data_IF_182222157250
#
_entry.id   IF_182222157250
#
_cell.length_a   1.000
_cell.length_b   1.000
_cell.length_c   1.000
_cell.angle_alpha   90.00
_cell.angle_beta   90.00
_cell.angle_gamma   90.00
#
_symmetry.space_group_name_H-M   'P 1'
#
loop_
_entity.id
_entity.type
_entity.pdbx_description
1 polymer ?
#
# COMPACT_ATOMS: atom_id res chain seq x y z
N UNK A 1 21.77 37.62 -49.14
CA UNK A 1 22.56 37.04 -47.61
C UNK A 1 21.25 37.70 -46.88
N UNK A 2 21.29 36.95 -45.72
CA UNK A 2 20.63 37.50 -44.08
C UNK A 2 18.70 37.31 -44.56
N UNK A 3 18.00 35.96 -43.60
CA UNK A 3 17.34 35.99 -42.62
C UNK A 3 16.06 37.18 -42.91
N UNK A 4 14.85 36.65 -42.09
CA UNK A 4 14.81 35.07 -40.94
C UNK A 4 13.34 34.16 -41.69
N UNK A 5 13.97 33.10 -40.52
CA UNK A 5 12.40 32.32 -40.83
C UNK A 5 11.85 32.78 -39.28
N UNK A 6 10.46 33.24 -39.37
CA UNK A 6 9.59 33.59 -38.14
C UNK A 6 8.95 32.26 -37.75
N UNK A 7 9.71 31.47 -37.33
CA UNK A 7 8.42 30.57 -36.54
C UNK A 7 8.15 31.02 -35.42
N UNK A 8 6.62 31.47 -35.66
CA UNK A 8 5.81 31.17 -33.94
C UNK A 8 5.38 29.85 -33.52
N UNK A 9 6.21 29.33 -33.19
CA UNK A 9 5.85 28.01 -32.37
C UNK A 9 5.22 28.97 -30.90
N UNK A 10 4.25 29.19 -30.78
CA UNK A 10 3.63 29.29 -29.53
C UNK A 10 3.38 27.68 -28.64
N UNK A 11 4.47 28.16 -27.86
CA UNK A 11 4.77 27.26 -26.76
C UNK A 11 3.56 27.14 -25.80
N UNK A 12 2.70 26.46 -25.98
CA UNK A 12 2.03 25.99 -25.62
C UNK A 12 2.44 24.73 -24.55
N UNK A 13 3.39 24.61 -23.55
CA UNK A 13 4.11 23.66 -23.12
C UNK A 13 3.20 24.18 -21.90
N UNK A 14 3.12 23.09 -20.67
CA UNK A 14 2.80 22.64 -19.19
C UNK A 14 2.28 24.28 -18.58
N UNK A 15 0.65 24.25 -18.55
CA UNK A 15 0.32 24.34 -17.41
C UNK A 15 0.71 23.05 -16.46
N UNK A 16 1.95 23.50 -15.41
CA UNK A 16 1.87 22.24 -14.15
C UNK A 16 0.83 22.46 -13.50
N UNK A 17 0.34 21.25 -13.58
CA UNK A 17 -0.56 20.84 -12.60
C UNK A 17 0.50 20.68 -11.44
N UNK A 18 0.63 21.43 -10.47
CA UNK A 18 1.13 21.45 -9.60
C UNK A 18 0.72 19.63 -8.87
N UNK A 19 1.14 18.92 -8.68
CA UNK A 19 0.77 17.90 -8.03
C UNK A 19 0.68 18.21 -6.73
N UNK A 20 -0.69 17.70 -6.76
CA UNK A 20 -1.16 18.04 -4.87
C UNK A 20 0.09 17.21 -4.15
N UNK A 21 0.53 17.51 -2.78
CA UNK A 21 1.43 17.10 -1.96
C UNK A 21 0.67 15.63 -2.07
N UNK A 22 0.94 14.80 -1.81
CA UNK A 22 0.67 13.48 -1.49
C UNK A 22 1.28 13.18 0.00
N UNK A 23 0.18 12.78 0.41
CA UNK A 23 0.24 12.08 2.20
C UNK A 23 1.04 10.81 2.00
N UNK A 24 2.11 10.52 2.79
CA UNK A 24 3.08 9.80 2.74
C UNK A 24 2.23 8.57 4.16
N UNK A 25 3.07 6.98 3.90
CA UNK A 25 2.46 6.63 4.37
C UNK A 25 3.12 6.99 6.05
N UNK A 26 4.25 7.59 6.12
CA UNK A 26 4.72 7.86 7.38
C UNK A 26 3.42 8.87 8.32
N UNK A 27 3.61 10.05 7.18
CA UNK A 27 2.51 11.20 7.77
C UNK A 27 0.94 10.16 8.23
N UNK A 28 0.44 9.63 7.18
CA UNK A 28 -0.72 9.25 7.41
C UNK A 28 -0.96 8.20 8.90
N UNK A 29 0.01 7.54 8.90
CA UNK A 29 0.12 6.75 10.70
C UNK A 29 0.76 8.03 11.36
N UNK A 30 0.89 9.22 11.26
CA UNK A 30 0.89 9.85 12.23
C UNK A 30 0.17 10.84 12.15
N UNK A 31 -0.79 11.09 11.49
CA UNK A 31 -2.34 11.78 11.51
C UNK A 31 -3.17 11.29 12.45
N UNK A 32 -3.51 10.09 12.49
CA UNK A 32 -4.24 9.33 13.18
C UNK A 32 -3.80 9.08 14.55
N UNK A 33 -4.75 8.96 15.50
CA UNK A 33 -4.99 8.41 16.41
C UNK A 33 -4.50 6.81 16.92
N UNK A 34 -3.82 6.21 17.61
CA UNK A 34 -3.72 4.95 17.60
C UNK A 34 -5.23 3.92 17.55
N UNK A 35 -6.27 4.26 17.96
CA UNK A 35 -7.38 3.31 17.67
C UNK A 35 -8.20 3.67 16.69
N UNK A 36 -8.35 4.71 15.79
CA UNK A 36 -8.26 5.21 14.44
C UNK A 36 -7.50 4.15 13.63
N UNK A 37 -6.36 4.47 13.52
CA UNK A 37 -5.27 3.16 12.98
C UNK A 37 -5.68 1.90 12.58
N UNK A 38 -5.80 0.99 14.12
CA UNK A 38 -6.18 0.16 14.39
C UNK A 38 -7.52 -0.56 13.66
N UNK A 39 -8.64 0.18 13.64
CA UNK A 39 -9.57 0.30 12.39
C UNK A 39 -9.34 0.00 11.09
N UNK A 40 -8.79 0.99 10.62
CA UNK A 40 -7.92 1.02 9.33
C UNK A 40 -7.47 -0.35 8.95
N UNK A 41 -6.25 -0.52 9.71
CA UNK A 41 -5.82 -1.97 9.72
C UNK A 41 -6.43 -2.60 9.82
N UNK A 42 -7.66 -2.99 10.55
CA UNK A 42 -8.76 -3.87 10.80
C UNK A 42 -9.28 -4.39 9.27
N UNK A 43 -10.17 -2.85 8.96
CA UNK A 43 -10.88 -2.91 7.81
C UNK A 43 -9.90 -3.57 6.60
N UNK A 44 -8.38 -2.81 6.16
CA UNK A 44 -8.04 -3.60 5.29
C UNK A 44 -7.83 -4.86 5.09
N UNK A 45 -7.30 -5.61 6.56
CA UNK A 45 -6.78 -6.65 6.93
C UNK A 45 -8.16 -7.82 6.58
N UNK A 46 -8.91 -7.20 6.69
CA UNK A 46 -10.25 -7.55 6.48
C UNK A 46 -10.61 -7.91 4.81
N UNK A 47 -10.10 -6.81 4.23
CA UNK A 47 -10.68 -6.90 2.65
C UNK A 47 -9.59 -8.13 2.09
N UNK A 48 -8.32 -8.45 2.84
CA UNK A 48 -7.17 -8.89 2.27
C UNK A 48 -8.22 -10.21 2.37
N UNK A 49 -8.45 -10.90 3.49
CA UNK A 49 -8.77 -12.00 3.75
C UNK A 49 -10.21 -12.31 3.12
N UNK A 50 -11.38 -11.22 2.94
CA UNK A 50 -12.04 -11.56 1.79
C UNK A 50 -11.58 -11.90 0.42
N UNK A 51 -10.43 -11.37 -0.36
CA UNK A 51 -9.88 -11.35 -1.03
C UNK A 51 -9.58 -12.88 -1.19
N UNK A 52 -8.41 -13.74 -0.40
CA UNK A 52 -8.54 -14.93 0.27
C UNK A 52 -9.59 -15.99 0.03
N UNK A 53 -10.30 -15.43 0.85
CA UNK A 53 -11.44 -16.66 0.77
C UNK A 53 -12.46 -16.84 -0.72
N UNK A 54 -12.05 -15.73 -1.51
CA UNK A 54 -12.31 -15.36 -3.11
C UNK A 54 -11.47 -16.44 -4.07
N UNK A 55 -10.46 -16.18 -3.76
CA UNK A 55 -9.08 -17.05 -4.37
C UNK A 55 -9.45 -18.67 -4.18
N UNK A 56 -9.86 -18.88 -2.95
CA UNK A 56 -9.87 -20.05 -2.36
C UNK A 56 -11.56 -20.41 -2.99
N UNK A 57 -12.79 -20.09 -3.30
CA UNK A 57 -13.07 -19.87 -3.90
C UNK A 57 -13.54 -20.90 -5.42
N UNK A 58 -12.18 -19.63 -5.90
CA UNK A 58 -12.05 -19.92 -7.45
C UNK A 58 -11.27 -21.34 -7.05
N UNK A 59 -10.37 -21.92 -6.92
CA UNK A 59 -9.59 -23.16 -6.38
C UNK A 59 -7.99 -22.02 -7.06
N UNK A 60 -7.91 -21.26 -6.71
CA UNK A 60 -6.97 -20.23 -6.94
C UNK A 60 -5.48 -20.49 -5.51
N UNK A 61 -4.34 -20.34 -5.57
CA UNK A 61 -3.30 -20.43 -4.20
C UNK A 61 -3.82 -19.17 -3.73
N UNK A 62 -4.12 -18.94 -2.27
CA UNK A 62 -4.15 -17.69 -1.77
C UNK A 62 -3.02 -16.46 -1.54
N UNK A 63 -3.35 -15.68 -1.18
CA UNK A 63 -2.14 -14.74 -1.22
C UNK A 63 -1.23 -14.72 0.18
N UNK A 64 -1.78 -15.41 1.11
CA UNK A 64 -1.22 -15.72 2.04
C UNK A 64 -1.78 -16.55 3.54
N UNK A 65 -1.33 -16.96 3.93
CA UNK A 65 -1.66 -17.97 4.69
C UNK A 65 -1.55 -18.10 6.19
N UNK A 66 -2.60 -17.10 7.57
CA UNK A 66 -2.66 -17.13 8.32
C UNK A 66 -2.81 -18.23 9.16
N UNK A 67 -2.44 -18.76 10.23
CA UNK A 67 -2.93 -19.86 11.02
C UNK A 67 -4.38 -19.68 11.69
N UNK A 68 -4.76 -21.17 11.93
CA UNK A 68 -6.30 -20.48 11.67
C UNK A 68 -6.53 -20.22 13.33
N UNK A 69 -5.23 -20.83 14.10
CA UNK A 69 -5.43 -20.59 16.24
C UNK A 69 -4.95 -18.93 16.49
N UNK A 70 -4.70 -18.46 15.29
CA UNK A 70 -4.29 -16.64 15.17
C UNK A 70 -5.76 -15.89 15.64
N UNK A 71 -6.22 -15.32 16.39
CA UNK A 71 -6.84 -14.40 16.53
C UNK A 71 -6.47 -12.93 15.90
N UNK A 72 -6.85 -12.59 14.84
CA UNK A 72 -6.11 -11.49 13.85
C UNK A 72 -6.83 -10.14 13.84
N UNK A 73 -6.39 -9.21 14.23
CA UNK A 73 -7.31 -7.80 14.70
C UNK A 73 -6.76 -6.84 14.12
N UNK A 74 -7.16 -5.61 14.50
CA UNK A 74 -6.41 -4.37 13.81
C UNK A 74 -5.07 -3.77 14.45
N UNK A 75 -4.86 -4.65 15.32
CA UNK A 75 -3.49 -4.10 16.60
C UNK A 75 -2.47 -5.38 15.96
N UNK A 76 -2.62 -6.42 15.45
CA UNK A 76 -1.90 -7.64 14.52
C UNK A 76 -1.53 -7.04 13.38
N UNK A 77 -2.67 -6.46 12.85
CA UNK A 77 -2.33 -6.15 11.41
C UNK A 77 -1.22 -5.01 11.60
N UNK A 78 -2.09 -3.91 12.12
CA UNK A 78 -0.60 -2.82 12.71
C UNK A 78 0.55 -2.94 12.77
N UNK A 79 0.88 -3.32 13.35
CA UNK A 79 1.70 -4.71 14.41
C UNK A 79 3.37 -5.07 13.34
N UNK A 80 2.74 -5.77 12.09
CA UNK A 80 3.49 -6.30 10.86
C UNK A 80 3.70 -5.29 10.22
N UNK A 81 2.45 -4.42 9.65
CA UNK A 81 2.88 -3.27 9.23
C UNK A 81 4.15 -2.12 9.70
N UNK A 82 4.11 -2.42 11.08
CA UNK A 82 5.00 -1.38 11.50
C UNK A 82 6.27 -2.16 11.68
N UNK A 83 6.24 -3.26 12.15
CA UNK A 83 7.68 -3.89 11.50
C UNK A 83 7.89 -4.31 10.48
N UNK A 84 7.40 -4.21 9.10
CA UNK A 84 7.49 -4.07 7.62
C UNK A 84 8.41 -2.87 7.80
N UNK A 85 7.84 -1.32 8.31
CA UNK A 85 8.46 -0.65 8.30
C UNK A 85 9.86 -0.39 8.76
N UNK A 86 9.97 -1.06 9.81
CA UNK A 86 11.44 -0.78 10.80
C UNK A 86 12.62 -1.55 9.72
N UNK A 87 12.12 -2.71 9.27
CA UNK A 87 12.74 -3.61 8.30
C UNK A 87 13.11 -2.83 6.99
N UNK A 88 12.22 -1.90 6.10
CA UNK A 88 12.09 -1.18 5.29
C UNK A 88 11.68 0.58 5.54
N UNK A 89 12.94 1.11 5.99
CA UNK A 89 12.42 2.23 6.17
C UNK A 89 11.81 3.78 5.18
N UNK A 90 12.04 3.41 3.84
CA UNK A 90 11.44 3.78 2.24
C UNK A 90 9.85 3.47 2.38
N UNK A 91 9.28 2.66 3.00
CA UNK A 91 8.09 2.35 2.75
C UNK A 91 7.42 3.74 3.66
N UNK A 92 7.64 4.60 4.60
CA UNK A 92 7.02 5.51 5.23
C UNK A 92 7.09 6.85 4.53
N UNK A 93 8.00 6.95 3.58
CA UNK A 93 7.76 7.96 2.46
C UNK A 93 7.29 7.74 1.51
N UNK A 94 6.48 6.50 1.30
CA UNK A 94 5.78 6.09 -0.20
C UNK A 94 4.60 6.72 -0.01
N UNK A 95 3.70 7.08 -0.93
CA UNK A 95 2.50 7.35 -1.07
C UNK A 95 0.93 6.64 -0.12
N UNK A 96 0.83 7.21 0.24
CA UNK A 96 -0.49 6.34 1.34
C UNK A 96 -1.66 5.26 0.55
N UNK A 97 -1.64 5.85 -0.59
CA UNK A 97 -2.52 4.93 -1.51
C UNK A 97 -2.04 3.45 -1.33
N UNK A 98 -0.61 3.62 -1.15
CA UNK A 98 0.28 2.42 -1.70
C UNK A 98 -0.08 1.53 -0.09
N UNK A 99 -0.76 2.30 0.68
CA UNK A 99 -1.32 1.10 2.30
C UNK A 99 -1.43 -0.20 1.78
N UNK A 100 -2.43 -0.98 1.62
CA UNK A 100 -2.93 -1.68 1.28
C UNK A 100 -1.58 -3.03 0.42
N UNK A 101 -1.26 -2.67 -0.75
CA UNK A 101 -0.04 -3.49 -1.23
C UNK A 101 1.39 -3.46 0.01
N UNK A 102 1.48 -2.31 1.02
CA UNK A 102 2.47 -2.68 1.87
C UNK A 102 1.87 -3.84 2.94
N UNK A 103 0.71 -3.45 3.20
CA UNK A 103 0.30 -4.65 4.43
C UNK A 103 0.24 -6.36 3.78
N UNK A 104 -0.08 -6.09 2.74
CA UNK A 104 -0.38 -7.65 2.05
C UNK A 104 1.29 -7.89 2.07
N UNK A 105 2.19 -7.31 1.61
CA UNK A 105 3.69 -7.67 2.04
C UNK A 105 3.82 -7.97 2.98
N UNK A 106 3.61 -7.50 4.05
CA UNK A 106 3.82 -7.45 5.79
C UNK A 106 3.19 -9.03 5.95
N UNK A 107 1.90 -9.36 5.53
CA UNK A 107 1.39 -10.69 5.87
C UNK A 107 1.77 -11.49 5.02
N UNK A 108 2.16 -11.20 3.45
CA UNK A 108 3.07 -12.48 2.85
C UNK A 108 4.20 -12.88 3.36
N UNK A 109 5.24 -12.25 4.21
CA UNK A 109 6.29 -12.14 5.05
C UNK A 109 6.32 -12.52 6.22
N UNK A 110 5.31 -12.70 7.03
CA UNK A 110 4.62 -12.90 8.27
C UNK A 110 4.26 -14.30 7.90
N UNK A 111 3.61 -14.89 6.74
CA UNK A 111 2.45 -16.04 6.65
C UNK A 111 2.69 -16.53 4.72
N UNK A 112 3.54 -17.25 4.51
CA UNK A 112 3.87 -17.68 3.68
C UNK A 112 2.77 -18.83 3.85
N UNK A 113 2.48 -19.28 2.33
CA UNK A 113 1.79 -20.49 2.38
C UNK A 113 2.60 -21.31 1.49
N UNK A 114 2.08 -22.47 1.86
CA UNK A 114 2.93 -23.83 1.84
C UNK A 114 3.16 -23.81 0.18
N UNK A 115 4.34 -24.43 -0.33
CA UNK A 115 4.38 -24.62 -2.14
C UNK A 115 3.39 -26.23 -1.80
N UNK A 116 2.40 -25.93 -2.94
CA UNK A 116 1.57 -26.97 -3.47
C UNK A 116 2.77 -27.39 -4.24
N UNK A 117 3.46 -28.62 -3.66
CA UNK A 117 3.93 -29.90 -4.10
C UNK A 117 3.25 -31.10 -5.28
#
# INVERSE_FOLDING_TARGET
MWKLAGMVLALVFSVGAAEEPKVTVGEWLTSMDQSEQEIWFAISGKSLDAANEYLKFKSQPPLFCIPPELDFNGTRYRSLFIELIKQHPEIASKDATEFEPFLLIALRNAFQCPSSK
#
